data_IF_133419035149
#
_entry.id   IF_133419035149
#
_cell.length_a   1.000
_cell.length_b   1.000
_cell.length_c   1.000
_cell.angle_alpha   90.00
_cell.angle_beta   90.00
_cell.angle_gamma   90.00
#
_symmetry.space_group_name_H-M   'P 1'
#
loop_
_entity.id
_entity.type
_entity.pdbx_description
1 polymer ?
#
# COMPACT_ATOMS: atom_id res chain seq x y z
N UNK A 1 23.63 -21.85 19.17
CA UNK A 1 22.19 -21.69 19.50
C UNK A 1 21.71 -20.94 21.08
N UNK A 2 21.62 -20.24 20.98
CA UNK A 2 20.54 -19.74 22.04
C UNK A 2 19.40 -21.02 22.59
N UNK A 3 19.94 -21.79 23.36
CA UNK A 3 18.79 -22.72 24.25
C UNK A 3 17.78 -21.12 24.94
N UNK A 4 16.93 -21.48 24.33
CA UNK A 4 15.22 -21.22 24.77
C UNK A 4 14.60 -19.91 23.46
N UNK A 5 15.34 -19.69 22.35
CA UNK A 5 14.93 -19.36 21.54
C UNK A 5 14.60 -19.88 20.21
N UNK A 6 13.34 -20.23 19.92
CA UNK A 6 12.49 -20.85 18.75
C UNK A 6 12.69 -19.93 17.66
N UNK A 7 13.06 -20.85 16.38
CA UNK A 7 13.02 -20.25 15.42
C UNK A 7 11.72 -19.51 14.73
N UNK A 8 10.60 -20.17 15.29
CA UNK A 8 9.07 -19.90 15.08
C UNK A 8 8.98 -17.87 15.63
N UNK A 9 9.84 -17.78 16.52
CA UNK A 9 9.45 -16.29 17.66
C UNK A 9 10.87 -15.15 16.82
N UNK A 10 11.31 -16.00 16.31
CA UNK A 10 12.17 -14.89 15.70
C UNK A 10 11.73 -14.61 14.40
N UNK A 11 11.32 -15.44 13.40
CA UNK A 11 10.65 -15.35 12.01
C UNK A 11 9.39 -14.73 12.55
N UNK A 12 8.70 -14.17 13.17
CA UNK A 12 7.13 -13.91 13.76
C UNK A 12 7.81 -12.28 13.72
N UNK A 13 9.05 -11.76 14.68
CA UNK A 13 9.21 -10.71 15.68
C UNK A 13 9.66 -10.05 14.05
N UNK A 14 10.39 -10.57 13.18
CA UNK A 14 10.54 -9.65 11.64
C UNK A 14 9.81 -10.36 10.85
N UNK A 15 8.38 -10.67 10.70
CA UNK A 15 7.69 -10.71 9.26
C UNK A 15 8.29 -11.78 8.55
N UNK A 16 9.09 -12.71 8.80
CA UNK A 16 9.98 -13.82 7.78
C UNK A 16 9.17 -15.34 8.04
N UNK A 17 8.98 -15.61 6.83
CA UNK A 17 8.62 -16.85 7.05
C UNK A 17 9.41 -18.02 7.84
N UNK A 18 9.29 -18.87 8.74
CA UNK A 18 10.20 -20.03 9.99
C UNK A 18 10.47 -20.70 8.76
N UNK A 19 9.68 -21.26 8.11
CA UNK A 19 10.52 -22.36 6.76
C UNK A 19 11.70 -21.50 6.46
N UNK A 20 11.89 -20.27 5.64
CA UNK A 20 12.64 -19.63 5.20
C UNK A 20 13.91 -19.60 5.91
N UNK A 21 13.86 -19.39 6.81
CA UNK A 21 14.79 -19.11 8.31
C UNK A 21 15.36 -20.59 8.26
N UNK A 22 14.48 -21.52 8.60
CA UNK A 22 15.00 -22.98 9.27
C UNK A 22 16.11 -23.37 7.61
N UNK A 23 15.55 -23.13 6.46
CA UNK A 23 16.15 -23.40 5.34
C UNK A 23 17.45 -22.65 5.52
N UNK A 24 17.83 -21.53 5.93
CA UNK A 24 18.53 -20.80 5.40
C UNK A 24 19.96 -20.41 6.94
N UNK A 25 19.21 -21.03 8.31
CA UNK A 25 20.76 -21.50 9.37
C UNK A 25 21.64 -22.47 8.67
N UNK A 26 21.65 -23.26 8.16
CA UNK A 26 22.71 -24.24 7.54
C UNK A 26 23.45 -23.52 6.63
N UNK A 27 23.29 -22.92 5.89
CA UNK A 27 23.66 -22.50 4.35
C UNK A 27 24.61 -21.03 4.95
N UNK A 28 23.99 -20.19 5.55
CA UNK A 28 24.70 -18.91 6.10
C UNK A 28 25.55 -19.41 7.17
N UNK A 29 25.84 -20.46 8.22
CA UNK A 29 25.97 -20.92 9.42
C UNK A 29 27.86 -20.27 9.66
N UNK A 30 28.68 -20.96 8.52
CA UNK A 30 29.58 -21.00 8.61
C UNK A 30 30.43 -19.74 7.18
N UNK A 31 29.56 -19.20 7.01
CA UNK A 31 29.47 -17.80 6.45
C UNK A 31 29.76 -16.81 7.38
N UNK A 32 31.54 -16.49 7.29
CA UNK A 32 31.98 -15.47 7.94
C UNK A 32 30.96 -14.43 7.57
N UNK A 33 30.29 -13.46 8.00
CA UNK A 33 29.78 -12.09 7.61
C UNK A 33 30.99 -11.73 6.59
N UNK A 34 31.34 -11.65 5.27
CA UNK A 34 32.35 -11.04 4.53
C UNK A 34 31.54 -9.24 4.65
N UNK A 35 32.11 -8.65 4.75
CA UNK A 35 31.60 -7.05 4.71
C UNK A 35 30.39 -7.13 3.23
N UNK A 36 29.30 -6.78 3.22
CA UNK A 36 28.33 -6.54 2.55
C UNK A 36 28.94 -5.79 1.72
N UNK A 37 28.91 -5.75 0.22
CA UNK A 37 29.63 -4.79 -0.51
C UNK A 37 28.59 -3.75 0.24
N UNK A 38 28.71 -2.46 0.32
CA UNK A 38 28.11 -0.67 0.65
C UNK A 38 27.10 -0.76 -0.30
N UNK A 39 25.86 -0.55 0.38
CA UNK A 39 24.55 -0.51 -0.28
C UNK A 39 24.49 1.19 -1.18
N UNK A 40 24.66 1.01 -2.35
CA UNK A 40 24.73 2.04 -3.38
C UNK A 40 23.39 2.67 -3.78
N UNK A 41 23.21 3.88 -3.27
CA UNK A 41 22.25 4.58 -3.04
C UNK A 41 21.54 4.53 -4.73
N UNK A 42 20.28 3.36 -5.03
CA UNK A 42 19.59 4.30 -6.10
C UNK A 42 18.86 5.06 -6.27
N UNK A 43 19.19 6.40 -6.74
CA UNK A 43 18.23 7.77 -7.20
C UNK A 43 17.10 7.01 -7.65
N UNK A 44 16.33 6.82 -6.70
CA UNK A 44 15.04 6.82 -6.97
C UNK A 44 14.85 8.09 -7.84
N UNK A 45 14.79 8.12 -9.18
CA UNK A 45 13.79 9.05 -9.67
C UNK A 45 12.51 9.47 -8.99
N UNK A 46 12.33 10.36 -8.53
CA UNK A 46 11.14 10.84 -7.90
C UNK A 46 10.12 10.93 -8.90
N UNK A 47 9.31 9.59 -8.80
CA UNK A 47 8.67 9.62 -9.82
C UNK A 47 7.24 10.43 -9.49
N UNK A 48 7.77 11.50 -10.96
CA UNK A 48 7.17 12.47 -10.98
C UNK A 48 5.72 12.34 -10.85
N UNK A 49 5.16 12.72 -9.88
CA UNK A 49 3.70 12.80 -9.07
C UNK A 49 2.93 12.61 -10.64
N UNK A 50 2.62 10.97 -10.73
CA UNK A 50 1.61 11.03 -11.75
C UNK A 50 0.55 11.95 -11.42
N UNK A 51 -0.06 12.85 -12.04
CA UNK A 51 -0.85 14.29 -11.85
C UNK A 51 -2.21 13.13 -11.24
N UNK A 52 -2.08 13.23 -9.79
CA UNK A 52 -3.33 12.02 -9.10
C UNK A 52 -4.11 11.73 -9.94
N UNK A 53 -4.72 10.61 -10.45
CA UNK A 53 -5.68 10.77 -11.34
C UNK A 53 -6.62 10.93 -10.65
N UNK A 54 -7.17 12.00 -11.57
CA UNK A 54 -8.71 13.06 -10.86
C UNK A 54 -9.74 12.32 -11.02
N UNK A 55 -9.43 10.93 -10.40
CA UNK A 55 -10.82 9.91 -10.57
C UNK A 55 -12.12 10.59 -10.05
N UNK A 56 -12.75 10.82 -11.16
CA UNK A 56 -13.74 11.82 -10.78
C UNK A 56 -15.28 10.97 -11.16
N UNK A 57 -15.90 10.74 -9.76
CA UNK A 57 -17.14 9.95 -9.93
C UNK A 57 -17.83 10.85 -11.17
N UNK A 58 -18.97 10.08 -11.73
CA UNK A 58 -19.97 10.65 -12.44
C UNK A 58 -21.53 9.88 -12.07
N UNK A 59 -22.31 11.15 -11.98
CA UNK A 59 -23.84 10.65 -11.10
C UNK A 59 -24.73 11.40 -12.15
N UNK A 60 -25.38 10.42 -12.49
CA UNK A 60 -27.05 10.57 -13.69
C UNK A 60 -27.62 10.78 -13.00
N UNK A 61 -28.00 11.94 -12.62
CA UNK A 61 -29.66 12.08 -11.76
C UNK A 61 -30.86 12.71 -12.92
N UNK A 62 -31.82 11.63 -13.36
CA UNK A 62 -32.70 11.71 -13.70
C UNK A 62 -33.96 12.44 -13.13
N UNK A 63 -34.09 13.93 -13.91
CA UNK A 63 -35.37 14.71 -13.38
C UNK A 63 -36.65 14.78 -14.40
N UNK A 64 -37.38 15.08 -14.51
CA UNK A 64 -38.76 15.25 -15.29
C UNK A 64 -38.58 15.71 -16.32
N UNK A 65 -37.75 17.01 -16.03
CA UNK A 65 -37.15 18.00 -17.47
C UNK A 65 -36.04 17.45 -18.15
N UNK A 66 -35.38 16.18 -17.73
CA UNK A 66 -34.32 15.64 -17.99
C UNK A 66 -32.93 14.82 -17.25
N UNK A 67 -32.35 14.20 -18.01
CA UNK A 67 -30.85 13.49 -16.78
C UNK A 67 -29.97 14.88 -17.03
N UNK A 68 -29.56 15.08 -15.92
CA UNK A 68 -28.38 16.13 -15.29
C UNK A 68 -27.11 15.24 -15.10
N UNK A 69 -26.59 15.10 -15.65
CA UNK A 69 -24.65 14.37 -15.09
C UNK A 69 -24.11 15.49 -14.33
N UNK A 70 -23.87 15.16 -13.09
CA UNK A 70 -22.62 15.55 -12.20
C UNK A 70 -21.78 15.20 -12.35
N UNK A 71 -20.31 15.35 -12.25
CA UNK A 71 -18.83 14.95 -12.09
C UNK A 71 -18.51 15.91 -10.59
N UNK A 72 -17.97 14.42 -10.12
CA UNK A 72 -17.67 14.86 -8.59
C UNK A 72 -16.40 14.59 -8.35
N UNK A 73 -15.28 15.06 -7.78
CA UNK A 73 -13.67 14.58 -7.51
C UNK A 73 -13.63 13.37 -6.17
N UNK A 74 -13.33 12.65 -6.35
CA UNK A 74 -13.27 11.20 -5.61
C UNK A 74 -12.42 11.89 -4.34
N UNK A 75 -11.64 12.82 -4.58
CA UNK A 75 -11.23 13.93 -2.93
C UNK A 75 -12.17 13.94 -2.22
N UNK A 76 -12.76 14.38 -2.52
CA UNK A 76 -14.60 15.10 -1.07
C UNK A 76 -15.73 14.17 -1.56
N UNK A 77 -15.85 13.07 -1.03
CA UNK A 77 -16.90 12.28 -0.98
C UNK A 77 -17.88 12.63 -0.19
N UNK A 78 -17.10 13.56 0.78
CA UNK A 78 -18.24 14.42 1.95
C UNK A 78 -18.95 15.38 1.25
N UNK A 79 -18.58 16.09 0.73
CA UNK A 79 -19.07 16.94 -0.62
C UNK A 79 -20.32 16.38 -1.07
N UNK A 80 -19.96 15.03 -2.34
CA UNK A 80 -20.95 14.35 -2.47
C UNK A 80 -22.23 14.15 -2.21
N UNK A 81 -21.87 13.48 -1.21
CA UNK A 81 -23.13 13.25 -0.24
C UNK A 81 -23.86 14.11 0.60
N UNK A 82 -23.29 15.76 0.56
CA UNK A 82 -23.78 16.65 1.27
C UNK A 82 -25.12 17.00 -0.19
N UNK A 83 -24.18 17.16 -1.51
CA UNK A 83 -24.99 17.65 -2.25
C UNK A 83 -26.49 16.46 -2.74
N UNK A 84 -26.29 15.26 -2.58
CA UNK A 84 -27.13 14.47 -2.77
C UNK A 84 -28.59 14.11 -2.00
N UNK A 85 -27.99 14.92 -0.76
CA UNK A 85 -29.09 14.86 -0.05
C UNK A 85 -29.72 16.47 -0.02
N UNK A 86 -29.31 17.38 -0.78
CA UNK A 86 -29.96 18.86 -0.80
C UNK A 86 -30.85 18.10 -2.07
N UNK A 87 -31.13 17.13 -2.52
CA UNK A 87 -31.64 17.17 -4.13
C UNK A 87 -32.92 15.96 -3.64
N UNK A 88 -32.87 15.58 -2.68
CA UNK A 88 -33.84 14.68 -2.07
C UNK A 88 -34.89 15.01 -1.06
N UNK A 89 -34.76 16.56 -0.71
CA UNK A 89 -35.43 17.79 0.07
C UNK A 89 -36.23 18.25 -0.70
#
# INVERSE_FOLDING_TARGET
MHPGISIASVALRHGINANLVRKWIPLYRDRKASALPAFIPLKLETAVAMPARQDVARIDISSEQGTVTVSWPISDPGGCARFIRSLSQ
#
